data_IF_044218266427
#
_entry.id   IF_044218266427
#
_cell.length_a   1.000
_cell.length_b   1.000
_cell.length_c   1.000
_cell.angle_alpha   90.00
_cell.angle_beta   90.00
_cell.angle_gamma   90.00
#
_symmetry.space_group_name_H-M   'P 1'
#
loop_
_entity.id
_entity.type
_entity.pdbx_description
1 polymer ?
#
# COMPACT_ATOMS: atom_id res chain seq x y z
N UNK A 1 -5.77 8.16 24.98
CA UNK A 1 -4.40 7.52 25.11
C UNK A 1 -4.06 6.10 24.08
N UNK A 2 -3.37 6.32 23.18
CA UNK A 2 -3.34 4.95 22.63
C UNK A 2 -3.16 3.73 23.46
N UNK A 3 -3.70 2.54 22.82
CA UNK A 3 -3.38 1.44 23.15
C UNK A 3 -2.05 0.56 23.00
N UNK A 4 -1.19 -0.48 24.08
CA UNK A 4 -0.27 -0.90 23.75
C UNK A 4 -0.33 -2.32 23.61
N UNK A 5 0.37 -2.35 22.26
CA UNK A 5 0.04 -3.88 21.98
C UNK A 5 1.39 -5.11 22.44
N UNK A 6 1.18 -5.78 22.48
CA UNK A 6 2.31 -6.73 22.23
C UNK A 6 2.19 -8.14 21.17
N UNK A 7 3.84 -8.26 20.99
CA UNK A 7 3.59 -8.99 19.82
C UNK A 7 5.06 -8.84 18.45
N UNK A 8 5.35 -9.31 17.74
CA UNK A 8 6.47 -9.07 16.64
C UNK A 8 5.34 -8.71 15.27
N UNK A 9 5.02 -7.03 15.31
CA UNK A 9 4.69 -6.32 14.28
C UNK A 9 5.76 -6.77 13.08
N UNK A 10 5.04 -7.14 12.39
CA UNK A 10 5.68 -7.43 11.19
C UNK A 10 5.32 -6.61 9.48
N UNK A 11 4.52 -5.58 9.96
CA UNK A 11 4.65 -4.50 8.97
C UNK A 11 3.80 -3.01 9.65
N UNK A 12 4.17 -2.08 8.91
CA UNK A 12 3.62 -0.77 8.98
C UNK A 12 3.10 -0.19 7.64
N UNK A 13 2.66 0.79 8.03
CA UNK A 13 1.69 1.70 7.24
C UNK A 13 2.61 2.91 7.23
N UNK A 14 3.32 3.45 6.08
CA UNK A 14 3.52 4.80 5.49
C UNK A 14 2.65 5.54 5.97
N UNK A 15 3.07 6.90 6.97
CA UNK A 15 2.25 8.28 6.28
C UNK A 15 1.51 8.66 4.93
N UNK A 16 0.18 8.28 5.01
CA UNK A 16 -0.58 8.95 4.26
C UNK A 16 0.26 10.33 3.29
N UNK A 17 0.74 11.28 4.08
CA UNK A 17 1.17 12.31 3.49
C UNK A 17 2.39 12.18 2.67
N UNK A 18 3.38 11.05 2.69
CA UNK A 18 4.34 10.42 2.29
C UNK A 18 4.20 9.55 1.18
N UNK A 19 3.03 8.70 1.34
CA UNK A 19 2.24 8.06 0.01
C UNK A 19 2.20 8.80 -1.09
N UNK A 20 0.86 10.10 -0.77
CA UNK A 20 0.62 10.94 -2.11
C UNK A 20 1.83 11.42 -2.22
N UNK A 21 3.02 11.66 -1.79
CA UNK A 21 3.78 12.43 -2.02
C UNK A 21 4.91 11.29 -3.39
N UNK A 22 5.28 10.17 -2.65
CA UNK A 22 5.76 9.14 -3.65
C UNK A 22 4.82 8.57 -5.13
N UNK A 23 3.20 8.40 -4.92
CA UNK A 23 3.29 8.31 -5.85
C UNK A 23 2.74 9.80 -6.97
N UNK A 24 3.01 10.82 -6.20
CA UNK A 24 3.18 11.95 -7.08
C UNK A 24 4.33 12.10 -7.82
N UNK A 25 5.46 11.87 -7.27
CA UNK A 25 7.11 11.46 -8.16
C UNK A 25 7.18 10.51 -8.76
N UNK A 26 6.62 9.46 -8.52
CA UNK A 26 6.17 8.54 -9.34
C UNK A 26 5.28 8.40 -10.45
N UNK A 27 5.33 9.85 -11.32
CA UNK A 27 4.33 10.20 -12.19
C UNK A 27 3.34 9.50 -12.48
N UNK A 28 2.30 8.94 -10.97
CA UNK A 28 1.23 8.16 -11.72
C UNK A 28 0.09 8.12 -12.21
N UNK A 29 -0.54 8.06 -13.36
CA UNK A 29 -1.55 8.61 -14.40
C UNK A 29 -1.97 7.43 -14.85
N UNK A 30 -3.35 7.89 -15.17
CA UNK A 30 -3.97 6.65 -16.03
C UNK A 30 -3.75 5.96 -17.21
N UNK A 31 -3.61 5.11 -17.40
CA UNK A 31 -3.06 3.99 -18.58
C UNK A 31 -1.63 3.42 -18.24
N UNK A 32 -1.02 3.45 -17.03
CA UNK A 32 -0.15 2.76 -16.65
C UNK A 32 -0.38 1.47 -15.46
N UNK A 33 0.41 0.63 -15.56
CA UNK A 33 0.12 -0.75 -14.53
C UNK A 33 1.10 -0.22 -13.17
N UNK A 34 0.18 -0.36 -12.01
CA UNK A 34 1.29 -0.14 -10.81
C UNK A 34 1.55 -1.08 -10.12
N UNK A 35 2.84 -1.35 -9.86
CA UNK A 35 3.43 -1.97 -8.97
C UNK A 35 3.83 -2.26 -7.45
N UNK A 36 2.77 -2.05 -6.77
CA UNK A 36 3.01 -1.69 -4.84
C UNK A 36 3.83 -3.39 -4.30
N UNK A 37 5.04 -2.54 -3.55
CA UNK A 37 5.63 -3.81 -3.13
C UNK A 37 5.96 -3.39 -1.64
N UNK A 38 5.63 -4.64 -0.91
CA UNK A 38 5.49 -4.37 1.05
C UNK A 38 4.70 -3.72 0.84
N UNK A 39 3.33 -4.25 0.64
CA UNK A 39 2.17 -3.81 0.44
C UNK A 39 1.42 -3.10 1.89
N UNK A 40 1.76 -4.14 2.82
CA UNK A 40 2.12 -4.32 4.31
C UNK A 40 -0.16 -3.90 4.46
N UNK A 41 -0.53 -3.24 4.87
CA UNK A 41 -1.70 -2.87 5.23
C UNK A 41 -3.09 -2.49 4.03
N UNK A 42 -2.17 -2.14 3.00
CA UNK A 42 -2.75 -2.38 1.69
C UNK A 42 -3.53 -0.73 1.26
N UNK A 43 -2.76 0.35 2.29
CA UNK A 43 -3.10 1.51 2.33
C UNK A 43 -3.03 2.42 1.48
N UNK A 44 -1.49 2.15 0.48
CA UNK A 44 -0.83 2.68 -0.72
C UNK A 44 -1.50 2.02 -2.07
N UNK A 45 -1.95 0.98 -2.00
CA UNK A 45 -2.74 -0.33 -2.82
C UNK A 45 -4.27 0.61 -3.34
N UNK A 46 -4.97 1.05 -2.07
CA UNK A 46 -6.18 1.29 -2.04
C UNK A 46 -6.39 2.71 -2.67
N UNK A 47 -5.42 3.78 -2.28
CA UNK A 47 -5.00 5.07 -3.49
C UNK A 47 -4.47 4.84 -4.26
N UNK A 48 -4.14 4.11 -4.94
CA UNK A 48 -3.96 3.87 -6.14
C UNK A 48 -4.64 3.22 -7.40
N UNK A 49 -5.45 2.28 -6.46
CA UNK A 49 -6.95 1.80 -7.08
C UNK A 49 -7.77 3.01 -7.48
N UNK A 50 -7.82 3.55 -6.51
CA UNK A 50 -8.41 4.64 -6.12
C UNK A 50 -8.43 5.40 -7.85
N UNK A 51 -7.42 5.97 -7.83
CA UNK A 51 -7.02 6.94 -8.60
C UNK A 51 -6.54 5.90 -10.59
N UNK A 52 -6.31 4.80 -10.55
CA UNK A 52 -5.91 4.28 -11.55
C UNK A 52 -7.14 2.62 -11.73
N UNK A 53 -7.48 2.52 -10.75
CA UNK A 53 -8.70 1.03 -11.06
C UNK A 53 -7.88 0.32 -10.85
N UNK A 54 -8.99 -1.01 -9.84
CA UNK A 54 -8.27 -1.74 -9.19
C UNK A 54 -7.25 -2.93 -10.57
N UNK A 55 -7.60 -3.08 -11.29
CA UNK A 55 -7.48 -4.05 -12.60
C UNK A 55 -5.68 -3.69 -13.38
N UNK A 56 -5.56 -2.23 -12.88
CA UNK A 56 -4.43 -1.64 -13.06
C UNK A 56 -3.28 -1.78 -12.46
N UNK A 57 -3.63 -2.10 -11.12
CA UNK A 57 -2.60 -2.00 -9.61
C UNK A 57 -2.30 -3.65 -9.13
N UNK A 58 -1.08 -4.46 -8.51
CA UNK A 58 -0.92 -5.49 -8.39
C UNK A 58 -0.11 -5.16 -7.21
N UNK A 59 -0.19 -5.86 -6.15
CA UNK A 59 0.38 -5.75 -4.91
C UNK A 59 1.06 -7.15 -4.65
N UNK A 60 2.31 -7.30 -3.85
CA UNK A 60 3.00 -8.32 -3.32
C UNK A 60 3.32 -7.94 -1.49
N UNK A 61 3.17 -8.96 -0.80
CA UNK A 61 3.77 -8.46 0.47
C UNK A 61 4.54 -10.28 0.85
N UNK A 62 5.34 -10.30 1.58
CA UNK A 62 6.21 -11.04 1.58
C UNK A 62 5.91 -12.22 3.13
N UNK A 63 4.35 -11.50 4.14
CA UNK A 63 3.68 -11.77 4.86
C UNK A 63 2.62 -13.43 4.15
N UNK A 64 2.44 -14.06 4.94
CA UNK A 64 1.23 -14.89 4.24
C UNK A 64 -0.06 -13.93 4.99
N UNK A 65 0.34 -13.67 6.20
CA UNK A 65 -1.04 -12.68 6.61
C UNK A 65 -1.63 -12.20 5.90
N UNK A 66 -0.58 -11.22 5.64
CA UNK A 66 -1.14 -9.79 4.56
C UNK A 66 -1.76 -9.86 3.13
N UNK A 67 -1.42 -11.59 2.93
CA UNK A 67 -1.42 -12.27 1.41
C UNK A 67 -2.56 -12.72 1.10
N UNK A 68 -3.17 -13.25 2.46
CA UNK A 68 -4.47 -14.45 2.33
C UNK A 68 -5.74 -13.64 2.54
N UNK A 69 -6.65 -14.35 1.35
CA UNK A 69 -8.00 -13.55 0.96
C UNK A 69 -9.10 -14.06 2.57
#
# INVERSE_FOLDING_TARGET
AGQVYTGHPTSSSTLPSLVLTMLRHGRVHPGVRLLDVATGSGYSAALACARLGDQAVTTLDIDPYLTQA
#
